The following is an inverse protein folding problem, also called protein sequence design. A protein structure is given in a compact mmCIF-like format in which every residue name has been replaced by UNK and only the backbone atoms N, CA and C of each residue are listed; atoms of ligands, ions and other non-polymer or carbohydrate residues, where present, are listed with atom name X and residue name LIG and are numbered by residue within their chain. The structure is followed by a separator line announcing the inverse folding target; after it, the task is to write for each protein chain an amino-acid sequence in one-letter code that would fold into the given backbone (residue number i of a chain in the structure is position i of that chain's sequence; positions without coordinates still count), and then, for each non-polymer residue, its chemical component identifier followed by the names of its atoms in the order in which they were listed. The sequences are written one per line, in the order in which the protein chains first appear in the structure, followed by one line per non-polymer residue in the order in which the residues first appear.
data_IF_824027955665
#
_entry.id   IF_824027955665
#
_cell.length_a   1.000
_cell.length_b   1.000
_cell.length_c   1.000
_cell.angle_alpha   90.00
_cell.angle_beta   90.00
_cell.angle_gamma   90.00
#
_symmetry.space_group_name_H-M   'P 1'
#
loop_
_entity.id
_entity.type
_entity.pdbx_description
1 polymer ?
#
# COMPACT_ATOMS: atom_id res chain seq x y z
N UNK A 1 10.39 -13.70 3.48
CA UNK A 1 9.20 -14.36 3.47
C UNK A 1 8.34 -13.67 1.97
N UNK A 2 7.36 -14.80 1.43
CA UNK A 2 6.24 -14.84 0.31
C UNK A 2 6.00 -13.21 0.38
N UNK A 3 5.27 -12.91 -1.16
CA UNK A 3 4.71 -11.30 -0.84
C UNK A 3 3.49 -11.79 0.07
N UNK A 4 2.65 -10.76 0.51
CA UNK A 4 0.77 -10.64 0.63
C UNK A 4 0.28 -10.31 -0.42
N UNK A 5 -0.53 -11.12 -0.67
CA UNK A 5 -1.76 -10.19 -2.20
C UNK A 5 -2.86 -9.40 -0.98
N UNK A 6 -2.73 -7.92 -1.03
CA UNK A 6 -3.30 -6.90 -0.07
C UNK A 6 -3.94 -5.98 -1.26
N UNK A 7 -4.86 -5.20 -0.60
CA UNK A 7 -5.09 -4.01 -1.40
C UNK A 7 -4.24 -2.78 -0.31
N UNK A 8 -4.38 -1.61 -1.15
CA UNK A 8 -3.59 -0.74 -0.50
C UNK A 8 -3.59 0.72 -0.73
N UNK A 9 -4.54 1.58 0.09
CA UNK A 9 -4.55 2.84 -0.03
C UNK A 9 -3.71 4.00 0.61
N UNK A 10 -3.24 4.90 -0.94
CA UNK A 10 -2.41 5.43 -0.60
C UNK A 10 -2.49 7.08 -0.60
N UNK A 11 -4.03 7.43 -0.66
CA UNK A 11 -4.67 8.46 -0.88
C UNK A 11 -5.94 8.46 -0.12
N UNK A 12 -6.51 9.01 0.85
CA UNK A 12 -7.49 9.33 1.26
C UNK A 12 -9.06 9.10 0.92
N UNK A 13 -8.72 9.78 -0.27
CA UNK A 13 -9.81 9.85 -1.55
C UNK A 13 -9.43 9.25 -2.46
N UNK A 14 -8.83 7.68 -2.58
CA UNK A 14 -8.91 6.86 -3.44
C UNK A 14 -9.31 5.53 -3.13
N UNK A 15 -9.92 4.36 -3.70
CA UNK A 15 -10.01 3.69 -3.36
C UNK A 15 -8.98 2.45 -3.30
N UNK A 16 -8.81 1.98 -2.09
CA UNK A 16 -7.24 1.08 -2.19
C UNK A 16 -7.24 0.33 -3.18
N UNK A 17 -5.77 -0.17 -3.77
CA UNK A 17 -5.18 -0.77 -4.99
C UNK A 17 -4.85 -1.88 -4.75
N UNK A 18 -5.68 -3.18 -5.74
CA UNK A 18 -4.29 -4.47 -5.62
C UNK A 18 -3.40 -4.27 -5.82
N UNK A 19 -2.24 -4.48 -4.55
CA UNK A 19 -0.48 -5.02 -4.33
C UNK A 19 0.15 -5.76 -3.58
N UNK A 20 1.54 -6.37 -4.40
CA UNK A 20 2.21 -7.13 -3.71
C UNK A 20 2.78 -6.54 -2.45
N UNK A 21 2.70 -7.12 -1.32
CA UNK A 21 3.43 -6.18 0.03
C UNK A 21 4.75 -7.20 0.52
N UNK A 22 5.93 -6.97 0.90
CA UNK A 22 6.90 -7.94 0.96
C UNK A 22 7.44 -6.78 2.40
N UNK A 23 8.26 -7.77 3.18
CA UNK A 23 9.70 -7.24 4.00
C UNK A 23 8.78 -6.24 5.64
N UNK A 24 7.23 -7.45 5.50
CA UNK A 24 6.71 -6.97 7.01
C UNK A 24 6.04 -5.21 6.47
N UNK A 25 5.33 -5.15 5.24
CA UNK A 25 4.98 -4.17 4.99
C UNK A 25 6.07 -2.77 4.41
N UNK A 26 7.31 -3.07 4.49
CA UNK A 26 8.18 -1.62 4.11
C UNK A 26 8.46 -1.75 2.63
N UNK A 27 7.56 -3.05 1.41
CA UNK A 27 7.57 -2.76 0.23
C UNK A 27 6.48 -3.04 -0.13
N UNK A 28 6.00 -2.67 -1.39
CA UNK A 28 4.75 -2.07 -1.66
C UNK A 28 4.84 -2.28 -3.35
N UNK A 29 4.12 -2.84 -3.96
CA UNK A 29 4.30 -3.11 -5.64
C UNK A 29 2.65 -2.93 -6.18
N UNK A 30 2.71 -1.82 -6.52
CA UNK A 30 1.42 -2.10 -7.41
C UNK A 30 0.90 -2.84 -8.33
N UNK A 31 0.11 -3.41 -8.67
CA UNK A 31 -0.35 -4.26 -9.90
C UNK A 31 -0.64 -3.30 -10.84
N UNK A 32 -0.65 -1.89 -10.66
CA UNK A 32 -0.91 -0.88 -12.16
C UNK A 32 -0.34 0.37 -10.99
N UNK A 33 0.38 1.24 -12.41
CA UNK A 33 1.07 2.59 -11.95
C UNK A 33 -0.17 3.36 -11.14
N UNK A 34 0.25 4.08 -9.42
CA UNK A 34 -0.57 4.87 -8.96
C UNK A 34 -0.44 6.18 -8.95
N UNK A 35 -1.08 7.13 -9.70
CA UNK A 35 -0.62 8.46 -9.76
C UNK A 35 -0.61 9.04 -8.56
N UNK A 36 0.78 10.11 -8.28
CA UNK A 36 0.82 10.74 -7.06
C UNK A 36 0.92 10.45 -6.18
N UNK A 37 1.99 9.57 -6.05
CA UNK A 37 2.29 8.44 -4.65
C UNK A 37 3.22 9.75 -3.55
N UNK A 38 3.10 9.90 -2.70
CA UNK A 38 3.74 10.98 -1.91
C UNK A 38 4.77 10.74 -0.82
N UNK A 39 5.58 10.67 -0.10
CA UNK A 39 6.55 10.30 0.94
C UNK A 39 5.55 11.69 2.12
N UNK A 40 5.54 11.45 3.03
CA UNK A 40 5.00 11.71 4.06
C UNK A 40 3.46 11.15 4.63
N UNK A 41 3.02 10.54 2.96
CA UNK A 41 1.31 10.26 3.26
C UNK A 41 1.05 8.36 3.81
N UNK A 42 0.34 8.43 4.28
CA UNK A 42 -0.44 6.86 4.90
C UNK A 42 -0.52 5.82 3.29
N UNK A 43 0.30 4.65 3.74
CA UNK A 43 -0.09 3.53 2.85
C UNK A 43 -0.67 2.91 4.13
N UNK A 44 -1.94 2.84 3.90
CA UNK A 44 -2.81 1.63 4.70
C UNK A 44 -3.22 0.17 3.40
N UNK A 45 -3.08 -1.18 4.78
CA UNK A 45 -3.12 -2.37 4.15
C UNK A 45 -4.66 -3.07 4.59
N UNK A 46 -4.94 -3.36 3.28
CA UNK A 46 -6.59 -3.92 3.70
C UNK A 46 -6.06 -5.20 3.38
N UNK A 47 -7.59 -6.22 4.20
CA UNK A 47 -7.26 -7.34 3.54
C UNK A 47 -9.42 -8.05 3.39
N UNK A 48 -9.92 -8.01 2.22
CA UNK A 48 -11.35 -7.61 2.10
C UNK A 48 -11.69 -6.33 2.97
N UNK A 49 -12.33 -6.47 3.76
CA UNK A 49 -13.04 -5.27 4.47
C UNK A 49 -12.48 -4.82 6.10
N UNK A 50 -11.37 -5.28 6.32
CA UNK A 50 -10.02 -5.42 7.09
C UNK A 50 -9.42 -4.62 6.85
N UNK A 51 -9.41 -3.70 8.15
CA UNK A 51 -7.55 -2.82 7.76
C UNK A 51 -6.61 -3.58 8.70
N UNK A 52 -5.80 -3.71 8.10
CA UNK A 52 -4.70 -4.74 8.77
C UNK A 52 -3.01 -3.71 9.22
N UNK A 53 -3.76 -2.83 8.91
CA UNK A 53 -2.25 -1.76 9.77
C UNK A 53 -1.72 -0.34 8.38
N UNK A 54 -0.74 0.62 8.99
CA UNK A 54 -0.46 1.02 8.33
C UNK A 54 0.92 1.73 8.36
N UNK A 55 1.65 2.52 6.98
CA UNK A 55 2.61 3.11 7.85
C UNK A 55 3.29 4.37 6.57
N UNK A 56 3.67 5.04 7.12
CA UNK A 56 4.17 6.51 6.14
C UNK A 56 5.02 5.90 5.14
N UNK A 57 4.97 6.62 3.81
CA UNK A 57 5.84 6.08 2.82
C UNK A 57 6.85 7.10 2.79
N UNK A 58 7.72 6.65 2.81
CA UNK A 58 9.14 7.38 2.55
C UNK A 58 9.78 7.33 1.00
N UNK A 59 9.99 6.60 0.31
CA UNK A 59 10.51 6.50 -0.92
C UNK A 59 9.64 5.74 -2.06
N UNK A 60 9.55 5.95 -3.09
CA UNK A 60 9.07 6.07 -4.56
C UNK A 60 10.17 5.64 -5.41
N UNK A 61 9.78 4.46 -6.04
CA UNK A 61 10.97 4.23 -6.69
C UNK A 61 10.50 3.23 -8.54
#
# INVERSE_FOLDING_TARGET
SPPWKLKVKIRYRHREAPALVKDHGRTISFHTPQRAPTPGQLAVFYKEDEVLGGGQIQEIF
#
